data_IF_504287210105
#
_entry.id   IF_504287210105
#
_cell.length_a   1.000
_cell.length_b   1.000
_cell.length_c   1.000
_cell.angle_alpha   90.00
_cell.angle_beta   90.00
_cell.angle_gamma   90.00
#
_symmetry.space_group_name_H-M   'P 1'
#
loop_
_entity.id
_entity.type
_entity.pdbx_description
1 polymer ?
#
# COMPACT_ATOMS: atom_id res chain seq x y z
N UNK A 1 2.68 -15.10 3.94
CA UNK A 1 1.40 -14.34 4.50
C UNK A 1 0.72 -14.93 5.62
N UNK A 2 0.40 -16.50 5.38
CA UNK A 2 -0.34 -17.21 6.82
C UNK A 2 0.70 -17.45 8.23
N UNK A 3 1.89 -17.22 7.77
CA UNK A 3 2.84 -17.55 9.02
C UNK A 3 2.51 -16.48 9.40
N UNK A 4 2.73 -14.78 8.52
CA UNK A 4 2.75 -13.40 9.41
C UNK A 4 1.16 -13.30 10.26
N UNK A 5 0.26 -13.62 9.34
CA UNK A 5 -1.46 -13.45 10.02
C UNK A 5 -1.31 -14.09 10.81
N UNK A 6 -0.47 -15.22 11.37
CA UNK A 6 -0.84 -16.19 13.07
C UNK A 6 0.15 -15.57 13.74
N UNK A 7 1.02 -14.23 13.36
CA UNK A 7 1.83 -13.63 14.82
C UNK A 7 0.77 -12.54 15.51
N UNK A 8 0.58 -12.75 16.66
CA UNK A 8 -0.15 -11.88 17.47
C UNK A 8 0.82 -10.44 17.39
N UNK A 9 1.50 -10.32 17.25
CA UNK A 9 2.63 -8.72 17.41
C UNK A 9 2.29 -7.93 16.09
N UNK A 10 1.87 -8.68 14.73
CA UNK A 10 1.91 -7.96 12.93
C UNK A 10 0.70 -7.21 13.03
N UNK A 11 0.66 -6.12 12.83
CA UNK A 11 -0.56 -5.81 12.39
C UNK A 11 -0.35 -5.04 10.94
N UNK A 12 0.63 -5.07 10.14
CA UNK A 12 0.69 -4.55 8.45
C UNK A 12 1.45 -5.85 8.29
N UNK A 13 1.13 -6.45 7.14
CA UNK A 13 1.86 -7.25 6.54
C UNK A 13 2.05 -6.41 4.90
N UNK A 14 3.49 -7.01 4.22
CA UNK A 14 3.58 -6.83 2.79
C UNK A 14 4.05 -7.33 2.02
N UNK A 15 3.96 -7.53 0.64
CA UNK A 15 4.04 -8.58 -0.11
C UNK A 15 4.75 -8.06 -1.29
N UNK A 16 6.15 -7.88 -1.73
CA UNK A 16 6.28 -7.59 -2.87
C UNK A 16 6.95 -8.44 -4.03
N UNK A 17 5.69 -9.69 -3.91
CA UNK A 17 5.86 -10.89 -4.95
C UNK A 17 4.81 -10.99 -5.35
N UNK A 18 4.18 -11.20 -6.31
CA UNK A 18 3.16 -12.33 -7.22
C UNK A 18 3.32 -13.23 -7.67
N UNK A 19 2.94 -13.75 -8.84
CA UNK A 19 2.11 -14.43 -9.93
C UNK A 19 1.58 -13.43 -10.79
N UNK A 20 2.18 -12.94 -11.74
CA UNK A 20 1.65 -12.04 -13.04
C UNK A 20 0.41 -12.89 -13.59
N UNK A 21 -1.01 -12.27 -14.27
CA UNK A 21 -1.59 -12.66 -14.63
C UNK A 21 -3.44 -12.44 -13.94
N UNK A 22 -4.33 -12.57 -15.18
CA UNK A 22 -5.71 -11.98 -14.80
C UNK A 22 -5.97 -13.28 -13.71
N UNK A 23 -5.48 -13.99 -13.68
CA UNK A 23 -5.80 -15.13 -12.89
C UNK A 23 -5.92 -15.27 -11.04
N UNK A 24 -6.75 -15.61 -10.38
CA UNK A 24 -6.47 -15.23 -8.99
C UNK A 24 -5.68 -16.61 -8.51
N UNK A 25 -4.99 -16.50 -7.68
CA UNK A 25 -4.12 -17.51 -6.86
C UNK A 25 -4.62 -17.82 -5.81
N UNK A 26 -5.65 -19.11 -5.46
CA UNK A 26 -6.19 -19.07 -4.74
C UNK A 26 -5.31 -19.13 -3.64
N UNK A 27 -4.34 -19.77 -3.23
CA UNK A 27 -3.26 -20.30 -1.81
C UNK A 27 -2.96 -18.86 -1.56
N UNK A 28 -2.83 -17.68 -2.55
CA UNK A 28 -2.07 -16.59 -2.25
C UNK A 28 -3.88 -15.46 -1.60
N UNK A 29 -4.74 -15.94 -1.88
CA UNK A 29 -5.95 -15.44 -2.01
C UNK A 29 -6.64 -15.37 -1.06
N UNK A 30 -6.52 -16.81 -0.40
CA UNK A 30 -7.07 -17.27 0.94
C UNK A 30 -5.93 -16.84 1.93
N UNK A 31 -4.52 -16.53 1.51
CA UNK A 31 -3.93 -16.67 2.49
C UNK A 31 -4.02 -14.51 3.50
N UNK A 32 -4.02 -14.17 2.15
CA UNK A 32 -4.25 -13.11 2.32
C UNK A 32 -5.37 -12.15 3.02
N UNK A 33 -6.86 -12.73 2.72
CA UNK A 33 -8.25 -12.97 3.24
C UNK A 33 -7.98 -13.34 4.68
N UNK A 34 -7.15 -14.99 5.09
CA UNK A 34 -7.42 -14.59 6.49
C UNK A 34 -6.52 -13.74 7.11
N UNK A 35 -5.38 -13.17 6.69
CA UNK A 35 -5.06 -11.75 7.09
C UNK A 35 -5.99 -10.77 7.84
N UNK A 36 -6.71 -10.03 6.39
CA UNK A 36 -7.54 -9.04 6.68
C UNK A 36 -8.66 -9.36 7.22
N UNK A 37 -9.35 -10.44 6.80
CA UNK A 37 -10.93 -10.77 7.00
C UNK A 37 -11.01 -11.14 8.65
N UNK A 38 -10.03 -12.19 8.38
CA UNK A 38 -10.41 -13.03 9.71
C UNK A 38 -9.09 -12.81 10.76
N UNK A 39 -8.08 -12.02 10.60
CA UNK A 39 -7.01 -11.53 11.30
C UNK A 39 -7.22 -10.23 11.67
N UNK A 40 -8.19 -9.17 11.07
CA UNK A 40 -8.12 -8.21 10.92
C UNK A 40 -6.49 -7.13 11.00
N UNK A 41 -5.66 -7.85 10.60
CA UNK A 41 -4.23 -7.34 10.09
C UNK A 41 -4.97 -5.98 8.77
N UNK A 42 -3.76 -5.15 8.17
CA UNK A 42 -3.46 -4.48 7.22
C UNK A 42 -2.62 -5.54 6.42
N UNK A 43 -2.75 -5.39 5.04
CA UNK A 43 -2.10 -5.99 3.77
C UNK A 43 -1.57 -5.11 2.87
N UNK A 44 -0.51 -5.00 2.40
CA UNK A 44 -0.24 -4.45 1.57
C UNK A 44 0.35 -5.09 -0.10
N UNK A 45 0.12 -4.83 -0.73
CA UNK A 45 0.93 -5.73 -1.97
C UNK A 45 1.04 -5.11 -3.26
N UNK A 46 2.18 -5.45 -4.13
CA UNK A 46 2.47 -4.81 -5.23
C UNK A 46 2.05 -5.25 -6.60
N UNK A 47 1.23 -3.57 -6.99
CA UNK A 47 0.27 -4.23 -8.19
C UNK A 47 1.10 -4.45 -9.42
N UNK A 48 2.05 -5.05 -9.76
CA UNK A 48 2.91 -5.45 -10.56
C UNK A 48 3.53 -4.33 -10.91
N UNK A 49 4.52 -4.21 -12.37
CA UNK A 49 5.45 -3.18 -12.97
C UNK A 49 5.14 -3.32 -14.05
N UNK A 50 3.98 -3.90 -14.67
CA UNK A 50 3.27 -3.95 -16.16
C UNK A 50 2.55 -2.18 -16.60
N UNK A 51 2.71 -1.75 -16.85
CA UNK A 51 1.50 -0.11 -17.25
C UNK A 51 0.48 -0.61 -17.92
N UNK A 52 -0.59 -2.11 -17.49
CA UNK A 52 -1.29 -2.52 -18.36
C UNK A 52 -2.65 -2.98 -16.89
N UNK A 53 -3.91 -2.25 -17.97
CA UNK A 53 -4.91 -2.32 -16.95
C UNK A 53 -5.85 -4.09 -17.23
N UNK A 54 -4.79 -4.83 -17.57
CA UNK A 54 -5.35 -6.22 -17.89
C UNK A 54 -4.62 -7.54 -16.88
N UNK A 55 -3.65 -6.60 -16.07
CA UNK A 55 -3.18 -7.75 -15.59
C UNK A 55 -3.03 -7.33 -13.54
N UNK A 56 -3.51 -8.14 -13.34
CA UNK A 56 -3.55 -8.23 -11.65
C UNK A 56 -2.50 -8.78 -11.37
N UNK A 57 -1.80 -8.27 -10.10
CA UNK A 57 -0.75 -8.88 -9.00
C UNK A 57 -1.68 -10.33 -8.29
N UNK A 58 -1.66 -10.55 -7.98
CA UNK A 58 -2.38 -11.85 -7.00
C UNK A 58 -2.20 -11.47 -5.44
N UNK A 59 -1.53 -10.59 -4.79
CA UNK A 59 -1.37 -9.99 -3.75
C UNK A 59 -1.71 -8.74 -3.95
N UNK A 60 -1.89 -8.22 -4.66
CA UNK A 60 -2.47 -6.58 -5.05
C UNK A 60 -4.22 -6.48 -5.21
N UNK A 61 -4.17 -7.73 -6.66
CA UNK A 61 -5.71 -7.97 -6.49
C UNK A 61 -7.02 -8.12 -5.88
N UNK A 62 -6.99 -8.89 -4.98
CA UNK A 62 -7.96 -9.52 -3.59
C UNK A 62 -8.20 -7.87 -3.16
N UNK A 63 -9.69 -7.67 -3.10
CA UNK A 63 -10.39 -6.46 -2.69
C UNK A 63 -10.10 -6.34 -1.12
N UNK A 64 -9.54 -6.60 -0.63
CA UNK A 64 -9.13 -6.84 0.74
C UNK A 64 -8.03 -6.15 1.32
N UNK A 65 -6.92 -6.82 0.44
CA UNK A 65 -5.60 -5.77 0.07
C UNK A 65 -5.56 -4.53 -0.36
N UNK A 66 -4.48 -3.91 -0.31
CA UNK A 66 -3.96 -2.55 -0.26
C UNK A 66 -3.25 -3.03 -1.27
N UNK A 67 -3.02 -2.64 -3.15
CA UNK A 67 -2.87 -2.65 -4.40
C UNK A 67 -2.32 -1.43 -4.63
N UNK A 68 -0.65 -1.33 -4.35
CA UNK A 68 0.39 -0.24 -4.19
C UNK A 68 0.64 -0.46 -5.84
N UNK A 69 0.43 0.91 -6.44
CA UNK A 69 1.43 1.25 -7.58
C UNK A 69 2.95 1.77 -7.21
N UNK A 70 3.33 1.94 -8.47
CA UNK A 70 5.09 2.94 -8.15
C UNK A 70 4.67 4.22 -9.02
N UNK A 71 5.25 4.74 -8.25
CA UNK A 71 5.28 6.28 -9.18
C UNK A 71 6.59 7.12 -8.88
N UNK A 72 7.25 7.14 -9.62
CA UNK A 72 8.20 7.97 -10.15
C UNK A 72 8.73 9.92 -10.33
N UNK A 73 8.67 10.88 -9.74
CA UNK A 73 9.36 12.01 -10.33
C UNK A 73 10.29 12.36 -10.91
N UNK A 74 10.60 11.86 -12.16
CA UNK A 74 11.78 12.30 -12.52
C UNK A 74 12.13 13.43 -13.33
N UNK A 75 13.48 14.42 -12.82
CA UNK A 75 13.60 15.81 -13.46
C UNK A 75 13.02 15.72 -14.67
N UNK A 76 12.40 17.21 -14.85
CA UNK A 76 11.86 17.35 -16.04
C UNK A 76 10.72 17.12 -16.79
N UNK A 77 9.56 16.47 -15.82
CA UNK A 77 7.92 16.77 -16.07
C UNK A 77 7.59 15.46 -16.62
N UNK A 78 8.50 14.34 -16.73
CA UNK A 78 8.57 12.61 -16.88
C UNK A 78 7.74 12.17 -16.12
N UNK A 79 6.80 11.79 -15.24
CA UNK A 79 5.79 10.64 -14.10
C UNK A 79 5.92 9.93 -14.71
N UNK A 80 6.89 8.83 -14.55
CA UNK A 80 6.57 7.25 -14.76
C UNK A 80 5.70 6.66 -13.58
N UNK A 81 4.78 5.77 -14.12
CA UNK A 81 4.00 5.11 -13.17
C UNK A 81 3.88 3.34 -13.69
N UNK A 82 4.20 2.76 -12.78
CA UNK A 82 4.36 0.92 -12.93
C UNK A 82 3.07 1.22 -11.67
N UNK A 83 2.16 0.22 -12.74
CA UNK A 83 1.17 -0.98 -11.87
C UNK A 83 0.34 -1.68 -12.76
N UNK A 84 -0.11 -2.82 -11.82
CA UNK A 84 -1.00 -3.63 -13.15
C UNK A 84 -2.60 -3.03 -12.67
N UNK A 85 -3.36 -3.38 -12.87
CA UNK A 85 -4.73 -2.96 -13.08
C UNK A 85 -5.34 -2.72 -11.63
N UNK A 86 -6.11 -1.32 -11.46
CA UNK A 86 -7.21 -1.32 -10.19
C UNK A 86 -6.09 -1.07 -8.97
N UNK A 87 -4.63 -0.17 -8.74
CA UNK A 87 -4.27 -0.19 -7.22
C UNK A 87 -4.99 0.43 -6.28
N UNK A 88 -4.87 0.11 -5.33
CA UNK A 88 -5.82 1.61 -3.98
C UNK A 88 -4.89 2.59 -4.10
N UNK A 89 -3.42 2.95 -4.16
CA UNK A 89 -2.97 3.53 -3.74
C UNK A 89 -1.52 3.81 -4.54
N UNK A 90 -0.72 5.16 -4.97
CA UNK A 90 0.84 4.77 -5.68
C UNK A 90 1.53 5.19 -4.36
N UNK A 91 2.62 4.81 -4.11
CA UNK A 91 4.06 5.12 -3.85
C UNK A 91 5.00 5.87 -4.52
N UNK A 92 6.05 6.83 -4.04
CA UNK A 92 7.15 6.46 -4.30
C UNK A 92 7.98 5.25 -4.77
N UNK A 93 8.24 4.65 -5.87
CA UNK A 93 8.97 3.67 -5.80
C UNK A 93 10.42 3.33 -6.33
N UNK A 94 11.02 4.30 -6.47
CA UNK A 94 12.76 4.65 -6.42
C UNK A 94 13.61 4.50 -5.20
N UNK A 95 14.21 3.86 -5.27
CA UNK A 95 15.53 3.21 -4.01
C UNK A 95 16.82 3.44 -4.58
N UNK A 96 17.53 3.69 -3.26
CA UNK A 96 19.22 3.53 -3.61
C UNK A 96 19.48 2.23 -2.60
N UNK A 97 19.81 1.56 -3.21
CA UNK A 97 20.27 -0.24 -2.80
C UNK A 97 21.78 -0.61 -2.93
N UNK A 98 22.34 -0.89 -1.63
CA UNK A 98 23.96 -1.33 -2.01
C UNK A 98 23.89 -2.40 -3.20
N UNK A 99 24.96 -2.42 -3.83
CA UNK A 99 25.04 -3.24 -5.03
C UNK A 99 25.78 -4.35 -4.09
N UNK A 100 25.92 -5.84 -4.49
CA UNK A 100 25.36 -6.27 -4.39
C UNK A 100 26.98 -7.12 -5.01
N UNK A 101 27.42 -6.74 -5.91
CA UNK A 101 28.54 -6.72 -6.79
C UNK A 101 29.32 -5.37 -6.38
N UNK A 102 29.78 -4.34 -5.28
CA UNK A 102 30.43 -3.67 -4.88
C UNK A 102 30.13 -2.92 -3.63
N UNK A 103 30.94 -3.78 -2.98
CA UNK A 103 31.31 -3.48 -1.41
C UNK A 103 31.14 -2.01 -1.20
N UNK A 104 31.13 -1.28 -1.61
CA UNK A 104 31.03 0.42 -1.29
C UNK A 104 30.30 1.23 -2.36
N UNK A 105 29.35 0.12 -3.28
CA UNK A 105 28.53 1.11 -4.81
C UNK A 105 26.93 0.73 -3.89
N UNK A 106 26.29 1.78 -4.60
CA UNK A 106 24.93 2.27 -4.55
C UNK A 106 24.44 1.96 -6.06
N UNK A 107 23.49 1.66 -6.11
CA UNK A 107 22.84 1.99 -7.40
C UNK A 107 21.09 2.12 -6.79
N UNK A 108 20.65 3.01 -8.18
CA UNK A 108 19.37 3.84 -8.07
C UNK A 108 18.41 1.94 -8.35
N UNK A 109 17.32 2.09 -8.15
CA UNK A 109 16.35 0.53 -8.76
C UNK A 109 14.83 1.68 -8.60
N UNK A 110 14.04 0.74 -9.01
CA UNK A 110 12.46 1.05 -9.14
C UNK A 110 11.63 0.11 -9.54
N UNK A 111 10.75 0.38 -8.58
CA UNK A 111 9.28 -0.69 -8.76
C UNK A 111 7.91 -0.78 -7.52
N UNK A 112 7.48 -1.15 -8.27
CA UNK A 112 6.26 -1.58 -7.15
C UNK A 112 6.80 -2.41 -5.89
N UNK A 113 7.53 -3.11 -6.08
CA UNK A 113 8.40 -4.14 -5.25
C UNK A 113 8.85 -2.99 -3.74
N UNK A 114 9.30 -2.12 -4.18
CA UNK A 114 9.97 -0.77 -3.38
C UNK A 114 8.75 -0.30 -2.71
N UNK A 115 7.72 0.51 -3.64
CA UNK A 115 6.72 1.51 -3.30
C UNK A 115 5.97 0.56 -2.29
N UNK A 116 5.39 -0.51 -2.61
CA UNK A 116 4.78 -1.68 -1.18
C UNK A 116 5.26 -1.41 0.42
N UNK A 117 6.39 -1.68 0.65
CA UNK A 117 6.72 -1.73 1.85
C UNK A 117 7.45 -0.33 2.35
N UNK A 118 7.26 0.72 1.53
CA UNK A 118 7.26 2.12 1.83
C UNK A 118 5.54 2.67 2.53
N UNK A 119 4.69 1.99 1.36
CA UNK A 119 3.46 2.58 2.58
C UNK A 119 3.61 1.52 3.23
N UNK A 120 3.60 0.70 3.46
CA UNK A 120 3.85 -0.27 5.20
C UNK A 120 4.31 0.53 5.94
N UNK A 121 5.49 0.84 6.18
CA UNK A 121 6.17 1.40 6.79
C UNK A 121 5.37 3.15 6.99
N UNK A 122 4.79 3.55 5.67
CA UNK A 122 4.13 4.69 6.15
C UNK A 122 3.04 4.71 7.19
N UNK A 123 2.13 3.45 6.98
CA UNK A 123 0.65 2.60 7.74
C UNK A 123 1.19 2.74 9.63
N UNK A 124 2.49 2.02 9.21
CA UNK A 124 3.09 1.59 10.68
C UNK A 124 3.67 2.65 11.41
N UNK A 125 3.93 3.64 10.81
CA UNK A 125 4.50 5.18 11.48
C UNK A 125 3.06 5.70 11.88
N UNK A 126 1.87 5.43 10.92
CA UNK A 126 0.18 6.32 11.20
C UNK A 126 -0.07 5.73 12.59
N UNK A 127 -0.30 4.16 12.94
CA UNK A 127 -0.55 3.23 13.16
C UNK A 127 0.39 3.35 14.85
N UNK A 128 1.36 4.11 15.17
CA UNK A 128 2.33 4.42 16.04
C UNK A 128 2.19 5.71 16.59
N UNK A 129 1.74 6.70 15.63
CA UNK A 129 1.64 7.92 16.49
C UNK A 129 -0.11 8.29 16.67
N UNK A 130 -1.02 7.16 15.98
CA UNK A 130 -2.01 7.38 16.81
C UNK A 130 -2.31 6.40 17.98
N UNK A 131 -1.63 5.39 18.32
CA UNK A 131 -1.69 4.44 19.56
C UNK A 131 -0.62 5.38 20.81
N UNK A 132 -0.06 6.49 20.49
CA UNK A 132 0.81 7.05 21.26
C UNK A 132 -0.27 8.43 21.50
N UNK A 133 -1.00 9.15 20.54
CA UNK A 133 -1.99 9.82 20.83
C UNK A 133 -2.72 9.47 21.84
N UNK A 134 -3.72 8.69 21.69
CA UNK A 134 -4.79 7.81 22.07
C UNK A 134 -4.48 6.63 23.41
N UNK A 135 -2.97 6.78 23.79
CA UNK A 135 -3.00 6.41 24.65
C UNK A 135 -3.83 4.68 25.01
N UNK A 136 -2.89 4.42 23.74
CA UNK A 136 -3.39 2.62 23.45
C UNK A 136 -2.39 1.72 24.27
N UNK A 137 -2.37 1.55 25.31
CA UNK A 137 -1.75 0.56 26.32
C UNK A 137 -2.14 -0.66 25.66
N UNK A 138 -2.24 -1.07 24.28
CA UNK A 138 -2.27 -2.23 23.73
C UNK A 138 -1.49 -2.81 23.15
N UNK A 139 -0.65 -3.87 24.48
CA UNK A 139 0.31 -4.50 23.37
C UNK A 139 0.37 -5.57 22.91
N UNK A 140 -1.18 -6.08 22.40
CA UNK A 140 -1.25 -7.63 21.63
C UNK A 140 -2.01 -6.55 20.47
N UNK A 141 -1.92 -7.98 19.11
CA UNK A 141 -2.58 -7.60 17.93
C UNK A 141 -3.33 -7.34 17.59
N UNK A 142 -4.07 -6.40 16.50
CA UNK A 142 -5.47 -6.70 16.43
C UNK A 142 -6.64 -7.46 16.85
N UNK A 143 -6.25 -8.64 16.49
CA UNK A 143 -6.93 -9.72 16.92
C UNK A 143 -7.40 -9.45 18.67
N UNK A 144 -6.41 -9.65 19.40
CA UNK A 144 -6.59 -9.57 20.43
C UNK A 144 -7.18 -8.38 21.37
N UNK A 145 -7.18 -7.19 20.17
CA UNK A 145 -7.28 -6.01 20.40
C UNK A 145 -9.46 -6.18 19.86
N UNK A 146 -9.83 -7.28 19.38
CA UNK A 146 -11.23 -7.42 19.49
C UNK A 146 -11.53 -7.10 17.68
N UNK A 147 -10.27 -7.31 16.81
CA UNK A 147 -9.80 -6.91 15.33
C UNK A 147 -9.75 -5.45 15.31
N UNK A 148 -9.72 -4.73 16.63
CA UNK A 148 -9.34 -2.94 16.02
C UNK A 148 -7.93 -2.91 15.92
N UNK A 149 -7.52 -2.27 15.39
CA UNK A 149 -5.66 -1.89 15.18
C UNK A 149 -5.63 -0.78 16.17
N UNK A 150 -6.53 0.03 16.85
CA UNK A 150 -5.96 0.59 17.51
C UNK A 150 -7.19 0.42 18.84
N UNK A 151 -6.91 1.31 19.91
CA UNK A 151 -8.17 0.37 20.80
C UNK A 151 -7.68 1.54 22.08
N UNK A 152 -8.06 2.69 22.37
CA UNK A 152 -7.95 3.67 23.41
C UNK A 152 -9.21 3.70 24.37
N UNK A 153 -9.17 4.34 25.40
CA UNK A 153 -10.54 4.49 26.12
C UNK A 153 -11.96 4.36 25.55
N UNK A 154 -12.05 5.99 24.50
CA UNK A 154 -13.22 6.11 24.04
C UNK A 154 -12.98 6.35 22.53
N UNK A 155 -11.87 5.65 21.78
CA UNK A 155 -11.43 5.50 20.60
C UNK A 155 -10.99 4.09 19.99
N UNK A 156 -11.54 3.73 18.80
CA UNK A 156 -11.18 2.62 18.12
C UNK A 156 -11.00 2.68 16.75
N UNK A 157 -9.94 2.19 16.19
CA UNK A 157 -9.80 2.15 14.41
C UNK A 157 -9.78 0.88 14.38
N UNK A 158 -10.43 0.25 12.99
CA UNK A 158 -10.10 -0.83 12.44
C UNK A 158 -9.47 -1.05 11.20
N UNK A 159 -9.22 -2.10 11.05
CA UNK A 159 -7.89 -2.17 9.40
C UNK A 159 -9.03 -1.31 8.07
N UNK A 160 -9.62 -1.36 8.18
CA UNK A 160 -11.00 -0.87 7.65
C UNK A 160 -11.14 0.71 7.24
N UNK A 161 -11.17 1.35 8.43
CA UNK A 161 -11.38 2.34 8.26
C UNK A 161 -9.78 2.98 8.16
N UNK A 162 -8.50 2.83 8.80
CA UNK A 162 -7.02 2.57 8.04
C UNK A 162 -7.01 2.61 6.77
N UNK A 163 -7.56 1.72 6.22
CA UNK A 163 -7.74 2.05 5.01
C UNK A 163 -8.38 3.37 4.09
N UNK A 164 -9.53 2.95 4.32
CA UNK A 164 -10.01 4.41 3.92
C UNK A 164 -9.27 5.70 4.04
N UNK A 165 -9.01 6.01 5.26
CA UNK A 165 -8.29 6.93 5.37
C UNK A 165 -7.05 7.23 4.70
N UNK A 166 -5.90 6.61 4.29
CA UNK A 166 -4.89 6.26 3.37
C UNK A 166 -5.65 6.66 2.21
N UNK A 167 -6.96 5.93 2.06
CA UNK A 167 -7.76 6.62 0.27
C UNK A 167 -7.38 7.96 -0.01
N UNK A 168 -8.60 8.38 1.13
CA UNK A 168 -9.03 9.65 1.59
C UNK A 168 -7.98 10.99 1.60
N UNK A 169 -6.80 10.53 2.44
CA UNK A 169 -5.60 11.66 2.14
C UNK A 169 -4.86 11.29 1.57
N UNK A 170 -4.62 10.72 0.48
CA UNK A 170 -4.19 10.55 -0.91
C UNK A 170 -4.23 11.50 -1.45
N UNK A 171 -2.97 12.08 -1.73
CA UNK A 171 -2.41 13.46 -2.88
C UNK A 171 -2.80 12.64 -4.44
N UNK A 172 -3.92 13.30 -4.94
CA UNK A 172 -3.68 13.71 -6.40
C UNK A 172 -2.96 14.47 -7.16
N UNK A 173 -1.91 14.19 -7.52
CA UNK A 173 -1.12 15.54 -8.22
C UNK A 173 -1.62 16.51 -9.26
N UNK A 174 -1.68 17.86 -9.06
CA UNK A 174 -3.05 18.48 -9.94
C UNK A 174 -1.83 19.25 -11.29
N UNK A 175 -0.95 18.03 -11.82
CA UNK A 175 -0.69 17.96 -12.98
C UNK A 175 -1.41 17.10 -13.71
N UNK A 176 -3.00 16.73 -14.01
CA UNK A 176 -3.55 16.32 -14.89
C UNK A 176 -3.04 15.20 -15.70
N UNK A 177 -2.15 14.63 -15.14
CA UNK A 177 -1.72 13.53 -15.62
C UNK A 177 -2.37 12.27 -15.85
N UNK A 178 -2.73 11.95 -17.52
CA UNK A 178 -3.04 10.24 -17.82
C UNK A 178 -2.10 9.62 -18.03
N UNK A 179 -2.07 8.73 -17.27
CA UNK A 179 -1.05 7.39 -17.92
C UNK A 179 -1.31 6.88 -18.54
N UNK A 180 -2.10 6.76 -19.65
CA UNK A 180 -2.84 6.34 -20.43
C UNK A 180 -2.75 7.37 -21.74
N UNK A 181 -2.28 8.51 -21.57
CA UNK A 181 -2.06 9.30 -22.91
C UNK A 181 -1.20 10.45 -22.63
N UNK A 182 -0.70 10.75 -21.39
CA UNK A 182 0.70 11.49 -21.07
C UNK A 182 0.05 12.87 -21.17
N UNK A 183 -1.30 12.90 -21.06
CA UNK A 183 -2.63 14.57 -20.76
C UNK A 183 -3.11 13.99 -19.90
N UNK A 184 -3.36 15.49 -19.11
CA UNK A 184 -4.42 15.80 -17.91
C UNK A 184 -5.44 15.47 -18.10
N UNK A 185 -6.60 14.36 -17.38
CA UNK A 185 -7.70 15.09 -17.11
C UNK A 185 -7.81 16.40 -16.25
N UNK A 186 -8.75 17.00 -16.38
CA UNK A 186 -9.01 18.42 -15.95
C UNK A 186 -9.98 18.07 -14.65
N UNK A 187 -9.95 16.50 -14.20
CA UNK A 187 -10.46 16.09 -13.31
C UNK A 187 -10.74 14.55 -13.15
N UNK A 188 -9.95 14.14 -12.74
CA UNK A 188 -9.47 12.62 -12.55
C UNK A 188 -10.94 11.89 -11.82
N UNK A 189 -11.38 10.58 -12.55
CA UNK A 189 -12.64 10.00 -11.93
C UNK A 189 -11.65 9.18 -11.05
N UNK A 190 -11.70 9.36 -9.66
CA UNK A 190 -10.46 8.59 -8.40
C UNK A 190 -11.73 7.21 -7.57
N UNK A 191 -11.77 6.10 -7.65
CA UNK A 191 -9.94 6.21 -7.98
C UNK A 191 -9.83 5.78 -9.25
N UNK A 192 -8.20 6.05 -9.57
CA UNK A 192 -7.95 5.96 -10.98
C UNK A 192 -7.40 4.64 -11.27
N UNK A 193 -7.72 3.82 -12.17
CA UNK A 193 -7.29 2.38 -12.77
C UNK A 193 -5.76 1.97 -12.77
N UNK A 194 -4.56 2.99 -12.72
CA UNK A 194 -3.32 2.62 -12.40
C UNK A 194 -2.86 3.44 -11.37
N UNK A 195 -3.37 4.36 -10.68
CA UNK A 195 -3.08 5.34 -9.69
C UNK A 195 -3.78 4.96 -8.44
N UNK A 196 -5.31 4.62 -8.30
CA UNK A 196 -5.73 4.18 -7.54
C UNK A 196 -6.31 5.81 -6.72
N UNK A 197 -6.53 5.94 -5.27
CA UNK A 197 -6.86 7.34 -4.90
C UNK A 197 -5.55 8.14 -5.51
N UNK A 198 -4.41 8.28 -5.33
CA UNK A 198 -3.27 8.79 -5.71
C UNK A 198 -2.32 8.57 -5.20
N UNK A 199 -1.50 9.51 -4.43
CA UNK A 199 0.05 9.26 -3.76
C UNK A 199 -0.40 9.24 -2.67
N UNK A 200 0.36 8.52 -1.72
CA UNK A 200 0.23 8.27 -0.49
C UNK A 200 0.99 9.77 0.47
N UNK A 201 0.64 10.02 1.09
CA UNK A 201 0.72 11.25 1.45
C UNK A 201 0.74 11.56 3.27
N UNK A 202 1.93 11.29 4.45
CA UNK A 202 2.15 11.48 5.64
C UNK A 202 1.49 13.02 6.18
N UNK A 203 1.00 13.76 5.60
CA UNK A 203 1.22 14.76 5.49
C UNK A 203 -0.22 15.43 5.84
N UNK A 204 -1.00 14.79 5.07
CA UNK A 204 -2.72 14.93 5.37
C UNK A 204 -3.04 13.41 5.54
N UNK A 205 -2.91 13.02 6.28
CA UNK A 205 -3.04 11.46 7.22
C UNK A 205 -3.45 11.99 8.66
N UNK A 206 -4.47 12.99 8.87
CA UNK A 206 -4.71 13.67 9.62
C UNK A 206 -5.40 12.63 10.70
N UNK A 207 -5.85 12.90 11.90
CA UNK A 207 -6.30 11.69 12.98
C UNK A 207 -7.69 11.85 12.62
N UNK A 208 -8.45 10.62 12.51
CA UNK A 208 -9.98 10.59 12.24
C UNK A 208 -10.43 10.77 13.41
#
# INVERSE_FOLDING_TARGET
VLAAANQPLVDVISTSFGAIGSIPVPGIEDATKVAVVDKHKLHTGAADNSPSPAIQDATAGPPWSIGIAGYAEEGDDQKEIMSGSYPDISADWTQYLPNHDDIDGYHETSGTSFATPRTAGIISYVLQNLRDEFADNGSGASEERGGMLVSGNNFTISNAQVREAINLSAWYPDFGWDPTSGTMPISPVLPCTQTGWGLVNLSNIEPI
#
